data_IF_421657285195
#
_entry.id   IF_421657285195
#
_cell.length_a   1.000
_cell.length_b   1.000
_cell.length_c   1.000
_cell.angle_alpha   90.00
_cell.angle_beta   90.00
_cell.angle_gamma   90.00
#
_symmetry.space_group_name_H-M   'P 1'
#
loop_
_entity.id
_entity.type
_entity.pdbx_description
1 polymer ?
#
# COMPACT_ATOMS: atom_id res chain seq x y z
N UNK A 1 20.07 10.03 -0.09
CA UNK A 1 21.42 9.69 0.14
C UNK A 1 21.93 9.73 1.88
N UNK A 2 21.41 8.91 3.07
CA UNK A 2 21.79 9.10 4.47
C UNK A 2 23.68 9.44 4.66
N UNK A 3 24.06 10.62 5.30
CA UNK A 3 25.71 10.30 5.22
C UNK A 3 25.68 9.41 6.33
N UNK A 4 27.17 9.63 6.75
CA UNK A 4 27.59 8.71 8.02
C UNK A 4 27.27 9.41 9.71
N UNK A 5 27.01 10.74 9.47
CA UNK A 5 26.79 11.52 10.28
C UNK A 5 25.05 11.32 10.75
N UNK A 6 24.25 11.15 9.25
CA UNK A 6 23.06 11.17 9.68
C UNK A 6 22.60 9.38 9.63
N UNK A 7 23.58 9.05 9.49
CA UNK A 7 23.16 7.32 10.44
C UNK A 7 23.56 6.69 12.06
N UNK A 8 24.61 7.92 12.11
CA UNK A 8 25.16 8.40 13.99
C UNK A 8 23.73 8.98 14.54
N UNK A 9 23.29 9.88 13.75
CA UNK A 9 21.99 10.80 14.66
C UNK A 9 20.84 10.10 14.65
N UNK A 10 20.53 9.16 13.54
CA UNK A 10 19.88 7.71 13.55
C UNK A 10 19.36 7.27 14.90
N UNK A 11 20.92 6.52 15.00
CA UNK A 11 21.17 5.36 16.22
C UNK A 11 21.29 6.28 17.49
N UNK A 12 21.47 7.60 17.83
CA UNK A 12 21.65 7.94 18.85
C UNK A 12 20.00 8.68 18.96
N UNK A 13 18.96 8.75 18.45
CA UNK A 13 17.23 9.05 18.52
C UNK A 13 16.94 7.85 18.82
N UNK A 14 17.22 7.02 18.00
CA UNK A 14 16.59 5.29 18.49
C UNK A 14 16.84 4.79 20.01
N UNK A 15 18.23 5.02 20.20
CA UNK A 15 18.62 4.73 21.90
C UNK A 15 17.82 6.04 22.72
N UNK A 16 17.84 7.30 22.39
CA UNK A 16 16.83 8.21 23.53
C UNK A 16 15.36 7.40 22.95
N UNK A 17 14.66 6.98 22.10
CA UNK A 17 13.12 6.67 21.78
C UNK A 17 12.69 5.50 22.61
N UNK A 18 13.82 4.10 22.66
CA UNK A 18 13.94 3.15 23.41
C UNK A 18 13.99 3.26 24.93
N UNK A 19 14.87 4.88 25.56
CA UNK A 19 14.96 4.67 27.20
C UNK A 19 13.76 5.43 27.56
N UNK A 20 12.91 5.71 26.34
CA UNK A 20 11.28 6.18 27.02
C UNK A 20 10.38 4.99 27.11
N UNK A 21 10.51 3.33 26.66
CA UNK A 21 10.11 2.46 26.66
C UNK A 21 8.36 2.75 26.08
N UNK A 22 8.67 3.74 24.70
CA UNK A 22 7.37 3.99 24.21
C UNK A 22 7.22 2.47 23.05
N UNK A 23 5.61 2.80 22.74
CA UNK A 23 5.46 1.39 21.43
C UNK A 23 5.70 2.48 20.36
N UNK A 24 5.90 1.38 19.32
CA UNK A 24 5.73 2.05 17.86
C UNK A 24 4.09 2.87 17.57
N UNK A 25 3.27 3.17 17.87
CA UNK A 25 2.37 3.73 17.59
C UNK A 25 2.79 5.60 18.28
N UNK A 26 3.87 5.15 19.11
CA UNK A 26 4.29 6.98 19.61
C UNK A 26 5.26 7.59 19.07
N UNK A 27 5.96 6.58 18.15
CA UNK A 27 7.02 7.24 17.43
C UNK A 27 6.42 8.42 16.41
N UNK A 28 7.37 9.45 16.80
CA UNK A 28 6.93 11.00 16.18
C UNK A 28 8.03 12.10 16.25
N UNK A 29 8.11 13.10 15.63
CA UNK A 29 9.32 13.82 15.21
C UNK A 29 9.55 14.44 16.94
N UNK A 30 8.29 14.38 17.96
CA UNK A 30 8.85 14.81 19.32
C UNK A 30 9.37 13.69 20.32
N UNK A 31 8.89 11.85 20.09
CA UNK A 31 9.47 11.33 20.55
C UNK A 31 10.98 10.69 20.23
N UNK A 32 10.97 10.78 18.49
CA UNK A 32 12.22 10.34 17.59
C UNK A 32 12.78 11.52 17.20
N UNK A 33 13.09 12.25 18.00
CA UNK A 33 14.02 13.32 17.62
C UNK A 33 15.33 13.15 16.34
N UNK A 34 15.26 14.12 15.40
CA UNK A 34 16.83 13.79 14.04
C UNK A 34 17.14 15.66 14.41
N UNK A 35 18.30 15.41 13.58
CA UNK A 35 18.60 16.95 13.67
C UNK A 35 18.14 17.69 12.58
N UNK A 36 18.57 19.19 13.26
CA UNK A 36 17.38 19.88 12.09
C UNK A 36 17.81 19.74 10.11
N UNK A 37 19.00 19.36 10.04
CA UNK A 37 19.42 19.33 9.09
C UNK A 37 18.92 17.78 8.28
N UNK A 38 18.70 17.22 8.95
CA UNK A 38 18.57 15.62 8.21
C UNK A 38 16.97 15.83 8.67
N UNK A 39 16.13 17.09 9.24
CA UNK A 39 14.55 16.64 9.37
C UNK A 39 14.30 17.56 8.50
N UNK A 40 14.87 18.57 8.26
CA UNK A 40 14.78 19.64 6.39
C UNK A 40 14.84 18.98 5.67
N UNK A 41 16.30 17.83 5.33
CA UNK A 41 16.22 17.30 4.24
C UNK A 41 14.88 16.24 3.80
N UNK A 42 14.23 15.65 4.56
CA UNK A 42 13.23 14.98 5.07
C UNK A 42 12.25 15.65 4.21
N UNK A 43 11.81 16.68 5.20
CA UNK A 43 10.87 17.39 5.10
C UNK A 43 10.99 18.43 3.14
N UNK A 44 11.68 18.51 2.68
CA UNK A 44 11.87 18.51 1.51
C UNK A 44 11.45 17.02 0.87
N UNK A 45 12.01 15.95 1.23
CA UNK A 45 11.28 15.00 0.66
C UNK A 45 9.76 14.48 0.68
N UNK A 46 9.18 15.24 1.93
CA UNK A 46 8.09 15.25 2.08
C UNK A 46 7.46 15.75 0.70
N UNK A 47 8.05 16.78 0.56
CA UNK A 47 7.61 18.12 -0.80
C UNK A 47 7.40 17.21 -1.97
N UNK A 48 8.49 16.75 -2.65
CA UNK A 48 8.64 15.87 -3.63
C UNK A 48 7.42 14.80 -3.97
N UNK A 49 7.19 13.86 -2.79
CA UNK A 49 6.27 13.14 -2.77
C UNK A 49 4.94 14.02 -3.23
N UNK A 50 4.55 15.12 -2.47
CA UNK A 50 3.29 15.67 -2.44
C UNK A 50 2.82 16.27 -3.44
N UNK A 51 3.91 17.24 -3.66
CA UNK A 51 3.95 18.85 -5.14
C UNK A 51 5.14 18.20 -6.33
N UNK A 52 5.80 17.82 -5.79
CA UNK A 52 6.93 17.26 -6.94
C UNK A 52 6.88 16.13 -7.44
N UNK A 53 7.14 15.19 -7.52
CA UNK A 53 7.57 13.89 -8.55
C UNK A 53 6.66 12.72 -8.16
N UNK A 54 6.09 12.54 -6.81
CA UNK A 54 5.30 11.72 -6.40
C UNK A 54 6.09 10.83 -6.04
N UNK A 55 7.37 10.81 -5.98
CA UNK A 55 8.49 9.96 -5.95
C UNK A 55 9.71 10.23 -4.95
N UNK A 56 10.02 9.22 -4.18
CA UNK A 56 11.22 9.66 -3.32
C UNK A 56 11.58 8.42 -2.69
N UNK A 57 13.19 8.04 -2.63
CA UNK A 57 13.83 6.89 -2.06
C UNK A 57 15.04 7.23 -1.38
N UNK A 58 15.10 6.83 -0.41
CA UNK A 58 16.06 7.34 0.74
C UNK A 58 16.90 5.90 1.03
N UNK A 59 17.97 6.08 0.75
CA UNK A 59 18.94 5.05 0.46
C UNK A 59 20.40 5.13 1.82
N UNK A 60 21.45 4.38 2.46
CA UNK A 60 22.72 4.47 3.13
C UNK A 60 22.37 3.36 4.66
N UNK A 61 20.69 3.04 4.71
CA UNK A 61 20.61 2.62 5.83
C UNK A 61 20.85 1.00 5.72
N UNK A 62 21.75 0.37 6.88
CA UNK A 62 22.13 -0.98 6.66
C UNK A 62 21.44 -1.64 7.54
N UNK A 63 20.33 -2.39 6.87
CA UNK A 63 19.16 -3.60 8.15
C UNK A 63 20.20 -4.39 8.63
N UNK A 64 21.06 -4.96 8.23
CA UNK A 64 21.63 -5.83 8.96
C UNK A 64 22.39 -5.46 10.58
N UNK A 65 22.30 -3.75 10.70
CA UNK A 65 22.78 -3.35 11.85
C UNK A 65 22.13 -3.18 12.84
N UNK A 66 20.49 -3.63 12.75
CA UNK A 66 19.39 -3.21 13.62
C UNK A 66 19.03 -4.68 14.06
N UNK A 67 18.32 -4.48 15.14
CA UNK A 67 17.28 -6.00 15.13
C UNK A 67 16.12 -5.62 14.26
N UNK A 68 14.93 -6.23 13.89
CA UNK A 68 13.99 -6.73 13.69
C UNK A 68 13.15 -5.09 14.01
N UNK A 69 13.13 -4.74 15.43
CA UNK A 69 12.40 -4.52 16.03
C UNK A 69 12.61 -2.65 15.67
N UNK A 70 14.20 -2.43 16.19
CA UNK A 70 14.72 -1.77 15.55
C UNK A 70 14.35 -0.66 14.49
N UNK A 71 14.94 -1.67 13.42
CA UNK A 71 14.66 -1.75 12.15
C UNK A 71 13.13 -1.14 11.41
N UNK A 72 12.17 -1.71 12.35
CA UNK A 72 10.92 -1.14 12.30
C UNK A 72 10.74 0.38 12.87
N UNK A 73 11.40 0.65 13.75
CA UNK A 73 11.31 1.75 14.73
C UNK A 73 12.03 2.84 14.01
N UNK A 74 13.20 2.58 13.28
CA UNK A 74 13.77 3.80 12.35
C UNK A 74 12.76 4.18 10.92
N UNK A 75 11.88 2.71 10.44
CA UNK A 75 11.32 3.18 9.45
C UNK A 75 10.18 4.12 9.85
N UNK A 76 9.74 3.57 10.77
CA UNK A 76 8.37 4.78 11.40
C UNK A 76 8.70 5.94 11.71
N UNK A 77 9.98 5.93 11.99
CA UNK A 77 10.60 7.47 12.49
C UNK A 77 10.83 7.87 10.83
N UNK A 78 11.18 8.00 10.31
CA UNK A 78 11.52 8.68 8.86
C UNK A 78 10.53 8.59 8.17
N UNK A 79 9.65 7.52 7.76
CA UNK A 79 7.83 7.85 7.56
C UNK A 79 7.68 9.20 8.57
N UNK A 80 7.38 9.51 9.29
CA UNK A 80 6.77 10.42 10.01
C UNK A 80 7.11 11.59 9.17
N UNK A 81 8.13 11.90 9.12
CA UNK A 81 8.60 13.22 8.42
C UNK A 81 7.93 13.36 7.17
N UNK A 82 7.91 12.46 6.33
CA UNK A 82 6.40 11.90 5.04
C UNK A 82 5.33 12.34 5.26
N UNK A 83 5.20 11.47 6.23
CA UNK A 83 3.57 11.44 6.82
C UNK A 83 3.43 11.37 8.27
N UNK A 84 2.86 11.97 8.93
CA UNK A 84 2.56 11.60 10.19
C UNK A 84 1.22 10.99 10.92
N UNK A 85 -0.01 10.91 10.08
CA UNK A 85 -0.83 9.37 10.32
C UNK A 85 -0.40 8.45 9.31
N UNK A 86 -1.14 7.44 9.62
CA UNK A 86 -0.95 5.66 9.54
C UNK A 86 -1.84 5.03 8.77
N UNK A 87 -1.98 4.38 7.94
CA UNK A 87 -3.23 3.65 7.30
C UNK A 87 -3.30 1.92 7.86
N UNK A 88 -4.58 1.94 8.48
CA UNK A 88 -4.81 0.81 8.96
C UNK A 88 -5.19 -0.05 7.25
N UNK A 89 -4.45 -1.15 7.36
CA UNK A 89 -4.26 -2.36 6.01
C UNK A 89 -5.39 -3.56 6.55
N UNK A 90 -5.83 -3.65 7.46
CA UNK A 90 -6.82 -4.86 8.55
C UNK A 90 -7.82 -4.39 9.13
N UNK A 91 -8.43 -5.66 9.40
CA UNK A 91 -9.04 -5.53 10.61
C UNK A 91 -9.18 -5.55 11.88
N UNK A 92 -7.75 -6.05 12.18
CA UNK A 92 -7.08 -6.49 12.98
C UNK A 92 -6.26 -5.33 13.83
N UNK A 93 -6.43 -3.93 12.95
CA UNK A 93 -5.59 -2.64 13.35
C UNK A 93 -4.31 -2.93 12.89
N UNK A 94 -3.94 -3.93 11.83
CA UNK A 94 -2.34 -3.66 11.40
C UNK A 94 -2.07 -2.65 10.62
N UNK A 95 -0.97 -1.47 10.89
CA UNK A 95 -0.42 -0.88 9.90
C UNK A 95 0.60 -0.85 9.37
N UNK A 96 1.03 -1.89 9.47
CA UNK A 96 2.34 -2.40 8.64
C UNK A 96 2.18 -3.97 8.21
N UNK A 97 2.27 -3.75 7.21
CA UNK A 97 2.22 -5.52 6.29
C UNK A 97 3.30 -5.78 5.51
N UNK A 98 3.57 -7.03 6.03
CA UNK A 98 4.62 -7.75 5.48
C UNK A 98 4.71 -8.61 3.84
N UNK A 99 5.46 -7.89 3.13
CA UNK A 99 4.89 -8.41 1.73
C UNK A 99 6.28 -9.35 1.23
N UNK A 100 6.39 -10.42 1.67
CA UNK A 100 7.27 -11.57 1.58
C UNK A 100 6.44 -12.87 1.55
N UNK A 101 7.01 -13.71 0.67
CA UNK A 101 6.69 -15.19 0.86
C UNK A 101 7.10 -15.76 1.76
N UNK A 102 6.38 -15.87 2.99
CA UNK A 102 7.35 -16.63 4.17
C UNK A 102 7.18 -18.10 4.16
N UNK A 103 8.07 -18.69 4.48
CA UNK A 103 8.28 -19.88 4.36
C UNK A 103 7.59 -20.73 5.41
N UNK A 104 7.20 -20.14 6.73
CA UNK A 104 5.98 -20.50 7.95
C UNK A 104 4.83 -21.47 6.95
N UNK A 105 4.52 -20.20 6.18
CA UNK A 105 3.19 -21.04 5.53
C UNK A 105 3.22 -22.30 4.87
N UNK A 106 2.11 -22.91 4.81
CA UNK A 106 2.14 -24.02 4.10
C UNK A 106 1.13 -24.18 3.28
N UNK A 107 0.36 -22.88 3.28
CA UNK A 107 -0.90 -22.68 2.37
C UNK A 107 -0.52 -22.89 0.47
N UNK A 108 -1.30 -23.66 -0.24
CA UNK A 108 -0.63 -23.47 -1.25
C UNK A 108 -0.65 -21.94 -1.97
N UNK A 109 0.18 -21.38 -2.61
CA UNK A 109 0.41 -20.47 -3.81
C UNK A 109 -0.37 -20.06 -4.08
N UNK A 110 -1.89 -20.39 -5.05
CA UNK A 110 -2.61 -20.18 -5.81
C UNK A 110 -3.96 -20.14 -4.54
N UNK A 111 -3.90 -19.95 -3.34
CA UNK A 111 -4.76 -19.60 -2.47
C UNK A 111 -3.87 -18.31 -1.24
N UNK A 112 -2.63 -18.18 -1.91
CA UNK A 112 -2.12 -16.88 -1.20
C UNK A 112 -2.58 -15.73 -2.19
N UNK A 113 -2.72 -14.27 -1.41
CA UNK A 113 -2.97 -13.37 -2.30
C UNK A 113 -1.28 -12.88 -3.07
N UNK A 114 -1.59 -12.26 -3.99
CA UNK A 114 -0.37 -12.11 -5.07
C UNK A 114 1.26 -11.62 -4.21
N UNK A 115 0.92 -10.01 -3.51
CA UNK A 115 1.65 -9.78 -2.35
C UNK A 115 1.93 -10.95 -1.91
N UNK A 116 2.35 -11.72 -1.63
CA UNK A 116 2.65 -13.30 -0.62
C UNK A 116 3.37 -14.12 -1.64
N UNK A 117 3.09 -14.09 -2.81
CA UNK A 117 3.74 -14.87 -4.02
C UNK A 117 4.83 -14.07 -4.78
N UNK A 118 5.57 -15.50 -5.26
CA UNK A 118 7.09 -14.60 -6.47
C UNK A 118 6.21 -14.37 -7.75
N UNK A 119 5.29 -14.16 -8.11
CA UNK A 119 4.36 -13.76 -9.83
C UNK A 119 4.27 -12.44 -9.90
N UNK A 120 4.22 -11.85 -10.85
CA UNK A 120 3.99 -10.53 -11.23
C UNK A 120 2.77 -10.06 -10.72
N UNK A 121 3.24 -8.30 -9.76
CA UNK A 121 1.92 -8.28 -9.37
C UNK A 121 1.79 -6.44 -10.67
N UNK A 122 0.36 -6.83 -11.41
CA UNK A 122 0.18 -5.94 -12.27
C UNK A 122 -0.11 -4.37 -11.76
N UNK A 123 0.05 -3.78 -12.70
CA UNK A 123 -0.08 -2.12 -12.79
C UNK A 123 -1.75 -1.92 -11.43
N UNK A 124 -1.32 -1.02 -10.70
CA UNK A 124 -2.52 -0.48 -9.70
C UNK A 124 -2.38 0.40 -8.89
N UNK A 125 -3.06 0.99 -8.19
CA UNK A 125 -2.81 2.03 -7.13
C UNK A 125 -3.25 0.69 -6.13
N UNK A 126 -3.07 1.00 -4.70
CA UNK A 126 -3.66 0.52 -3.26
C UNK A 126 -4.34 1.27 -2.59
N UNK A 127 -5.69 0.87 -3.27
CA UNK A 127 -6.89 1.71 -2.74
C UNK A 127 -7.28 2.15 -1.51
N UNK A 128 -7.32 3.07 -1.04
CA UNK A 128 -7.44 3.90 0.33
C UNK A 128 -6.22 4.49 1.11
N UNK A 129 -5.17 4.16 0.57
CA UNK A 129 -3.62 4.57 0.34
C UNK A 129 -3.31 6.15 -0.04
N UNK A 130 -3.12 7.21 1.11
CA UNK A 130 -2.52 8.35 -0.13
C UNK A 130 -0.89 7.99 -0.38
N UNK A 131 0.11 7.70 0.70
CA UNK A 131 1.80 7.33 0.49
C UNK A 131 1.54 6.12 0.91
N UNK A 132 2.33 4.93 -0.20
CA UNK A 132 2.88 4.08 -0.19
C UNK A 132 4.66 4.27 0.67
N UNK A 133 4.88 3.97 2.02
CA UNK A 133 6.10 3.59 2.67
C UNK A 133 6.22 2.04 2.23
N UNK A 134 7.51 1.98 1.45
CA UNK A 134 8.15 0.89 1.32
C UNK A 134 9.32 0.62 2.09
N UNK A 135 9.85 -0.17 3.16
CA UNK A 135 11.40 -0.31 3.43
C UNK A 135 11.65 -1.67 2.81
N UNK A 136 12.56 -1.84 2.53
CA UNK A 136 13.68 -2.76 1.66
C UNK A 136 14.14 -3.67 2.55
N UNK A 137 14.07 -4.93 3.04
CA UNK A 137 14.56 -6.07 4.04
C UNK A 137 15.43 -6.79 3.33
N UNK A 138 14.78 -7.26 2.16
CA UNK A 138 15.99 -7.92 1.65
C UNK A 138 14.94 -8.23 0.49
N UNK A 139 16.18 -8.27 -0.88
CA UNK A 139 15.77 -7.99 -2.24
C UNK A 139 15.79 -9.80 -2.88
N UNK A 140 15.20 -9.99 -3.41
CA UNK A 140 15.41 -11.08 -4.60
C UNK A 140 16.45 -11.64 -5.01
N UNK A 141 17.33 -12.80 -5.10
CA UNK A 141 17.88 -13.22 -6.23
C UNK A 141 17.82 -12.55 -7.70
N UNK A 142 17.23 -12.54 -8.04
CA UNK A 142 16.41 -11.93 -9.51
C UNK A 142 15.05 -11.76 -9.73
N UNK A 143 14.97 -10.56 -10.34
CA UNK A 143 13.31 -9.97 -10.17
C UNK A 143 12.86 -8.88 -9.03
N UNK A 144 11.96 -9.42 -9.18
CA UNK A 144 10.92 -8.66 -8.13
C UNK A 144 11.43 -6.97 -7.88
N UNK A 145 11.49 -6.17 -8.97
CA UNK A 145 11.70 -4.85 -9.02
C UNK A 145 10.57 -4.26 -8.64
N UNK A 146 10.43 -3.32 -8.23
CA UNK A 146 9.25 -2.18 -8.19
C UNK A 146 9.39 -1.33 -9.17
N UNK A 147 7.97 -1.23 -10.35
CA UNK A 147 7.77 -0.02 -11.28
C UNK A 147 7.11 0.69 -10.82
N UNK A 148 7.40 1.99 -11.39
CA UNK A 148 6.12 3.05 -11.20
C UNK A 148 5.56 3.63 -12.15
N UNK A 149 4.67 4.32 -12.52
CA UNK A 149 4.20 5.14 -14.00
C UNK A 149 3.61 5.94 -13.70
N UNK A 150 3.63 7.08 -14.32
CA UNK A 150 2.64 8.43 -13.70
C UNK A 150 1.14 8.50 -14.58
N UNK A 151 0.60 8.84 -13.38
CA UNK A 151 -1.08 8.55 -13.55
C UNK A 151 -1.30 10.00 -14.54
N UNK A 152 -0.42 10.89 -14.69
CA UNK A 152 -0.75 12.34 -15.24
C UNK A 152 -0.28 12.20 -16.63
N UNK A 153 0.90 10.95 -16.81
CA UNK A 153 1.84 11.25 -18.11
C UNK A 153 1.11 9.92 -19.04
N UNK A 154 0.16 9.12 -18.11
CA UNK A 154 -0.63 8.20 -18.49
C UNK A 154 -2.21 8.76 -19.04
N UNK A 155 -2.55 9.95 -18.38
CA UNK A 155 -4.03 11.21 -18.83
C UNK A 155 -3.52 11.41 -19.77
N UNK A 156 -2.18 12.22 -19.99
CA UNK A 156 -2.33 12.74 -21.14
C UNK A 156 -2.21 11.95 -22.59
N UNK A 157 -1.33 10.92 -22.59
CA UNK A 157 -1.42 9.93 -23.08
C UNK A 157 -2.72 9.93 -24.34
N UNK A 158 -3.23 8.73 -23.14
CA UNK A 158 -4.70 8.33 -23.28
C UNK A 158 -5.51 9.75 -23.66
N UNK A 159 -5.76 10.82 -23.36
CA UNK A 159 -6.37 11.73 -23.15
C UNK A 159 -6.16 12.59 -25.07
N UNK A 160 -4.94 11.98 -25.69
CA UNK A 160 -4.65 12.23 -26.60
C UNK A 160 -4.78 11.13 -27.76
N UNK A 161 -5.05 10.23 -27.60
CA UNK A 161 -5.24 9.03 -28.65
C UNK A 161 -6.47 8.78 -28.50
N UNK A 162 -6.86 8.18 -27.17
CA UNK A 162 -8.06 7.53 -26.98
C UNK A 162 -9.33 8.21 -25.42
N UNK A 163 -9.54 9.66 -26.37
CA UNK A 163 -10.29 10.31 -25.06
C UNK A 163 -11.03 9.46 -24.68
N UNK A 164 -12.09 9.00 -25.33
CA UNK A 164 -13.39 7.82 -25.26
C UNK A 164 -12.99 7.24 -23.85
N UNK A 165 -11.74 6.58 -23.67
CA UNK A 165 -11.27 5.96 -22.75
C UNK A 165 -11.72 6.72 -21.22
N UNK A 166 -10.71 8.10 -21.64
CA UNK A 166 -10.55 9.30 -20.18
C UNK A 166 -12.36 9.18 -20.02
N UNK A 167 -13.20 9.35 -20.54
CA UNK A 167 -14.46 9.62 -20.28
C UNK A 167 -14.96 8.50 -19.75
N UNK A 168 -14.50 7.10 -20.00
CA UNK A 168 -15.10 5.93 -19.34
C UNK A 168 -13.87 5.85 -17.74
N UNK A 169 -13.31 6.06 -17.62
CA UNK A 169 -12.43 5.90 -16.56
C UNK A 169 -12.81 7.31 -15.32
N UNK A 170 -13.61 8.37 -15.90
CA UNK A 170 -14.14 9.40 -15.56
C UNK A 170 -15.48 9.27 -15.00
N UNK A 171 -16.25 8.49 -15.40
CA UNK A 171 -17.64 8.09 -14.68
C UNK A 171 -17.74 7.59 -13.46
N UNK A 172 -18.31 8.34 -12.71
CA UNK A 172 -18.60 7.42 -10.95
C UNK A 172 -19.44 6.70 -11.36
N UNK A 173 -18.68 5.14 -12.13
CA UNK A 173 -20.14 4.14 -11.98
C UNK A 173 -19.25 2.49 -12.05
N UNK A 174 -17.94 3.15 -12.01
CA UNK A 174 -17.42 1.68 -11.58
C UNK A 174 -17.97 0.51 -9.94
N UNK A 175 -17.45 -0.33 -9.71
CA UNK A 175 -17.98 -0.78 -8.94
C UNK A 175 -16.76 -1.65 -8.25
N UNK A 176 -16.46 -0.19 -7.42
CA UNK A 176 -15.29 -0.20 -6.47
C UNK A 176 -15.57 -1.49 -4.69
N UNK A 177 -14.95 -2.67 -4.55
CA UNK A 177 -15.25 -3.37 -3.19
C UNK A 177 -14.41 -2.50 -2.38
N UNK A 178 -15.66 -2.12 -1.06
CA UNK A 178 -15.23 -2.39 -0.06
C UNK A 178 -15.72 -2.96 1.08
N UNK A 179 -14.76 -2.78 2.43
CA UNK A 179 -15.26 -3.69 3.52
C UNK A 179 -15.49 -2.14 4.68
N UNK A 180 -16.67 -2.89 5.40
CA UNK A 180 -16.94 -2.18 6.88
C UNK A 180 -17.75 -1.75 6.40
N UNK A 181 -18.82 -2.08 5.36
CA UNK A 181 -20.23 -1.31 4.98
C UNK A 181 -21.69 -2.04 4.68
N UNK A 182 -22.74 -1.43 4.61
CA UNK A 182 -23.95 -2.29 4.18
C UNK A 182 -23.93 -3.02 3.08
N UNK A 183 -23.31 -1.98 2.50
CA UNK A 183 -22.84 -2.45 0.98
C UNK A 183 -21.69 -2.98 0.40
N UNK A 184 -21.22 -3.80 -0.30
CA UNK A 184 -19.77 -4.35 -0.20
C UNK A 184 -19.28 -3.93 -1.41
N UNK A 185 -20.04 -2.72 -2.34
CA UNK A 185 -19.14 -1.99 -2.95
C UNK A 185 -19.66 -0.38 -3.19
N UNK A 186 -18.96 0.23 -3.56
CA UNK A 186 -19.52 1.45 -4.36
C UNK A 186 -19.11 1.90 -5.28
N UNK A 187 -19.84 2.95 -5.86
CA UNK A 187 -19.87 2.91 -7.46
C UNK A 187 -18.74 4.78 -7.23
N UNK A 188 -17.75 4.28 -7.79
CA UNK A 188 -16.55 5.63 -7.90
C UNK A 188 -15.97 5.78 -9.60
N UNK A 189 -15.37 6.97 -9.36
CA UNK A 189 -14.51 6.93 -10.72
C UNK A 189 -12.96 6.09 -10.61
N UNK A 190 -12.39 6.08 -11.51
CA UNK A 190 -11.12 5.59 -11.67
C UNK A 190 -9.79 7.36 -11.87
N UNK A 191 -10.28 7.95 -12.56
CA UNK A 191 -9.57 9.09 -12.47
C UNK A 191 -10.88 10.08 -12.24
N UNK A 192 -10.22 11.33 -11.58
CA UNK A 192 -10.99 12.93 -11.12
C UNK A 192 -9.45 13.93 -11.37
N UNK A 193 -10.46 14.95 -11.61
CA UNK A 193 -9.40 16.16 -11.22
C UNK A 193 -10.67 16.70 -10.01
N UNK A 194 -9.10 16.85 -8.75
CA UNK A 194 -10.10 17.76 -7.96
C UNK A 194 -8.72 18.66 -7.19
N UNK A 195 -9.14 19.80 -6.90
CA UNK A 195 -8.12 20.87 -6.20
C UNK A 195 -7.04 20.81 -7.06
N UNK A 196 -7.05 20.91 -8.62
CA UNK A 196 -5.87 21.15 -9.60
C UNK A 196 -5.15 19.95 -9.39
N UNK A 197 -5.60 18.49 -8.69
CA UNK A 197 -4.80 17.67 -8.92
C UNK A 197 -5.49 16.34 -9.59
N UNK A 198 -4.76 15.89 -10.68
CA UNK A 198 -5.50 14.44 -11.28
C UNK A 198 -5.10 13.11 -9.88
N UNK A 199 -6.21 12.54 -9.58
CA UNK A 199 -5.98 11.69 -9.20
C UNK A 199 -6.26 10.34 -9.72
N UNK A 200 -5.42 9.63 -9.82
CA UNK A 200 -6.15 8.16 -9.78
C UNK A 200 -6.27 6.91 -8.77
N UNK A 201 -6.94 5.89 -8.76
CA UNK A 201 -7.44 5.18 -7.88
C UNK A 201 -7.83 3.62 -8.98
N UNK A 202 -6.71 3.28 -9.17
CA UNK A 202 -6.91 2.55 -10.32
C UNK A 202 -6.28 1.04 -9.98
N UNK A 203 -6.91 0.15 -9.39
CA UNK A 203 -7.26 -1.43 -8.88
C UNK A 203 -7.95 -2.14 -9.89
N UNK A 204 -7.40 -3.32 -10.81
CA UNK A 204 -8.34 -3.89 -11.39
C UNK A 204 -9.24 -4.94 -10.77
N UNK A 205 -8.00 -5.49 -9.59
CA UNK A 205 -8.46 -6.45 -8.42
C UNK A 205 -9.67 -5.93 -7.26
N UNK A 206 -9.64 -4.68 -7.46
CA UNK A 206 -10.99 -4.07 -6.72
C UNK A 206 -12.34 -3.82 -7.46
N UNK A 207 -12.47 -4.50 -8.97
CA UNK A 207 -13.62 -3.80 -9.77
C UNK A 207 -14.75 -4.73 -10.37
N UNK A 208 -15.55 -4.77 -10.18
CA UNK A 208 -17.09 -5.77 -10.68
C UNK A 208 -16.91 -6.98 -10.12
N UNK A 209 -17.51 -7.94 -10.54
CA UNK A 209 -17.81 -9.19 -9.97
C UNK A 209 -16.77 -10.06 -9.33
N UNK A 210 -16.21 -10.33 -8.50
CA UNK A 210 -14.98 -11.42 -8.28
C UNK A 210 -15.33 -12.79 -8.78
N UNK A 211 -14.64 -13.25 -9.63
CA UNK A 211 -14.64 -14.82 -10.52
C UNK A 211 -15.04 -15.97 -8.97
N UNK A 212 -14.96 -15.66 -7.84
CA UNK A 212 -14.86 -16.81 -7.09
C UNK A 212 -15.98 -16.40 -5.78
N UNK A 213 -16.91 -15.41 -6.50
CA UNK A 213 -18.34 -15.15 -6.04
C UNK A 213 -19.95 -15.90 -6.57
N UNK A 214 -20.00 -16.76 -5.50
CA UNK A 214 -20.70 -17.97 -5.69
C UNK A 214 -21.99 -16.97 -5.24
N UNK A 215 -23.29 -17.14 -6.68
CA UNK A 215 -24.64 -16.43 -6.03
C UNK A 215 -24.96 -17.04 -4.67
N UNK A 216 -25.85 -16.61 -3.55
CA UNK A 216 -26.67 -16.99 -2.72
C UNK A 216 -27.81 -16.52 -2.40
N UNK A 217 -29.08 -17.29 -2.41
CA UNK A 217 -30.48 -17.27 -2.31
C UNK A 217 -31.02 -16.23 -1.61
N UNK A 218 -30.52 -15.80 -0.64
CA UNK A 218 -30.53 -14.82 0.07
C UNK A 218 -29.77 -13.27 0.43
N UNK A 219 -29.35 -13.37 -0.62
CA UNK A 219 -28.65 -12.09 -1.21
C UNK A 219 -28.54 -11.64 -2.52
N UNK A 220 -29.29 -10.96 -2.55
CA UNK A 220 -29.78 -10.54 -3.91
C UNK A 220 -28.36 -8.87 -4.72
N UNK A 221 -27.71 -8.25 -4.03
CA UNK A 221 -26.85 -7.60 -4.23
C UNK A 221 -25.53 -8.56 -4.60
N UNK A 222 -25.27 -8.29 -5.57
CA UNK A 222 -24.30 -8.68 -6.62
C UNK A 222 -23.65 -7.16 -7.22
N UNK A 223 -22.28 -7.45 -6.97
CA UNK A 223 -21.38 -6.51 -7.08
C UNK A 223 -21.30 -6.79 -8.57
N UNK A 224 -22.04 -5.62 -9.27
CA UNK A 224 -21.90 -5.45 -10.46
C UNK A 224 -21.06 -6.05 -11.75
N UNK A 225 -21.01 -6.59 -13.02
CA UNK A 225 -19.48 -6.80 -13.83
C UNK A 225 -19.19 -5.84 -14.41
N UNK A 226 -18.09 -5.20 -15.17
CA UNK A 226 -17.88 -4.66 -15.66
C UNK A 226 -18.13 -5.13 -17.11
N UNK A 227 -18.07 -3.36 -17.44
CA UNK A 227 -18.85 -3.18 -18.99
C UNK A 227 -17.71 -3.81 -19.94
N UNK A 228 -17.85 -3.76 -21.38
CA UNK A 228 -16.60 -4.22 -22.27
C UNK A 228 -15.97 -2.92 -22.42
N UNK A 229 -16.29 -1.64 -22.16
CA UNK A 229 -16.22 -0.41 -22.43
C UNK A 229 -14.45 -0.11 -21.24
N UNK A 230 -15.53 -0.96 -19.51
CA UNK A 230 -14.76 -0.23 -18.55
C UNK A 230 -12.96 -1.58 -18.55
N UNK A 231 -13.79 -2.82 -18.82
CA UNK A 231 -12.79 -3.98 -19.48
C UNK A 231 -11.52 -3.02 -20.45
N UNK A 232 -11.82 -2.89 -21.75
CA UNK A 232 -10.75 -2.06 -22.55
C UNK A 232 -10.34 -0.56 -21.59
N UNK A 233 -11.01 -0.01 -21.18
CA UNK A 233 -10.29 0.92 -20.39
C UNK A 233 -9.03 0.45 -19.37
N UNK A 234 -9.30 -0.44 -18.53
CA UNK A 234 -8.21 -1.57 -17.68
C UNK A 234 -6.85 -1.62 -18.72
N UNK A 235 -7.36 -2.37 -19.73
CA UNK A 235 -6.09 -2.84 -20.54
C UNK A 235 -5.57 -1.65 -21.32
N UNK A 236 -6.19 -0.41 -21.30
CA UNK A 236 -5.83 0.82 -22.34
C UNK A 236 -4.21 1.01 -21.43
N UNK A 237 -4.93 1.47 -19.97
CA UNK A 237 -4.22 2.37 -19.10
C UNK A 237 -2.79 1.21 -18.37
N UNK A 238 -2.96 -0.41 -18.35
CA UNK A 238 -2.14 -1.15 -17.91
C UNK A 238 -0.93 -0.61 -18.95
N UNK A 239 -1.60 -0.97 -20.19
CA UNK A 239 -0.75 -1.36 -21.43
C UNK A 239 0.12 0.75 -21.91
N UNK A 240 -0.60 1.46 -21.46
CA UNK A 240 0.22 3.04 -21.18
C UNK A 240 1.30 2.73 -20.31
N UNK A 241 0.28 2.27 -19.10
CA UNK A 241 1.67 2.44 -18.15
C UNK A 241 2.51 1.49 -18.31
N UNK A 242 2.39 0.71 -18.60
CA UNK A 242 3.47 -0.57 -19.13
C UNK A 242 5.28 0.26 -19.89
N UNK A 243 4.38 0.54 -20.97
CA UNK A 243 5.33 1.21 -21.93
C UNK A 243 5.91 2.20 -21.79
N UNK A 244 5.25 3.04 -20.24
CA UNK A 244 6.34 4.31 -19.67
C UNK A 244 6.52 4.52 -18.07
N UNK A 245 6.56 2.81 -17.98
CA UNK A 245 7.14 3.34 -16.69
C UNK A 245 8.30 3.06 -16.29
N UNK A 246 8.58 3.08 -15.33
CA UNK A 246 10.29 3.11 -14.86
C UNK A 246 10.34 2.07 -13.70
N UNK A 247 11.62 1.13 -13.71
CA UNK A 247 11.97 0.09 -13.04
C UNK A 247 12.82 0.70 -11.99
N UNK A 248 12.56 0.46 -10.76
CA UNK A 248 13.30 1.35 -9.42
C UNK A 248 14.37 0.72 -9.00
N UNK A 249 15.51 1.02 -9.05
CA UNK A 249 16.81 0.31 -8.24
C UNK A 249 16.45 0.44 -7.01
N UNK A 250 16.73 -0.97 -6.51
CA UNK A 250 16.25 -0.63 -5.12
C UNK A 250 17.59 -1.82 -4.03
N UNK A 251 18.15 -1.51 -2.73
CA UNK A 251 19.00 -2.51 -2.24
C UNK A 251 17.89 -2.56 -0.42
N UNK A 252 18.59 -3.61 -0.32
CA UNK A 252 18.49 -3.61 1.32
C UNK A 252 18.99 -2.31 1.66
N UNK A 253 18.11 -1.85 3.16
CA UNK A 253 17.57 -0.84 3.60
C UNK A 253 17.41 0.09 2.95
N UNK A 254 16.84 0.65 1.67
CA UNK A 254 16.40 1.62 1.00
C UNK A 254 14.61 1.71 1.57
N UNK A 255 14.05 2.59 1.31
CA UNK A 255 12.71 3.22 1.57
C UNK A 255 12.45 4.13 0.75
N UNK A 256 11.40 3.61 0.28
CA UNK A 256 10.33 4.31 -1.47
C UNK A 256 9.65 4.81 -0.50
N UNK A 257 9.05 6.00 -1.30
CA UNK A 257 7.97 6.70 -0.66
C UNK A 257 7.11 6.84 -2.13
N UNK A 258 5.71 6.44 -2.23
CA UNK A 258 5.12 6.71 -3.72
C UNK A 258 3.98 7.29 -3.64
N UNK A 259 3.55 8.46 -3.88
CA UNK A 259 2.66 8.64 -3.91
C UNK A 259 1.56 8.39 -4.73
N UNK A 260 0.44 7.65 -4.35
CA UNK A 260 -0.83 6.64 -4.39
C UNK A 260 -1.34 6.96 -5.57
N UNK A 261 -1.94 8.50 -5.28
CA UNK A 261 -2.64 9.48 -6.29
C UNK A 261 -2.10 9.72 -7.65
N UNK A 262 -0.94 9.49 -7.59
CA UNK A 262 -0.23 10.54 -8.87
C UNK A 262 0.59 9.04 -9.78
N UNK A 263 1.16 8.09 -8.95
CA UNK A 263 1.78 7.02 -9.40
C UNK A 263 0.72 5.57 -9.65
N UNK A 264 0.78 4.88 -10.37
CA UNK A 264 0.63 3.85 -10.59
C UNK A 264 2.04 2.52 -10.37
N UNK A 265 1.88 1.43 -9.33
CA UNK A 265 2.76 0.90 -9.36
C UNK A 265 2.73 -0.74 -9.71
N UNK A 266 3.84 -1.46 -10.02
CA UNK A 266 3.97 -2.94 -10.25
C UNK A 266 4.77 -3.29 -9.47
N UNK A 267 5.20 -4.86 -9.60
CA UNK A 267 6.30 -5.54 -9.60
C UNK A 267 6.39 -6.79 -10.51
N UNK A 268 7.80 -6.79 -11.37
CA UNK A 268 8.00 -7.82 -11.54
C UNK A 268 7.98 -9.26 -11.13
N UNK A 269 7.75 -10.63 -11.93
CA UNK A 269 7.93 -11.60 -11.20
C UNK A 269 9.33 -11.72 -10.37
N UNK A 270 9.62 -12.69 -9.44
CA UNK A 270 10.53 -12.68 -8.86
C UNK A 270 11.09 -14.65 -8.56
N UNK A 271 12.57 -14.49 -8.39
CA UNK A 271 13.05 -15.91 -7.55
C UNK A 271 13.88 -15.81 -7.09
N UNK A 272 13.71 -16.16 -5.10
CA UNK A 272 14.45 -16.40 -4.02
C UNK A 272 14.98 -17.10 -4.26
N UNK A 273 16.33 -17.00 -3.07
CA UNK A 273 17.69 -17.90 -2.75
C UNK A 273 17.65 -19.24 -1.97
N UNK A 274 17.71 -20.57 -3.22
CA UNK A 274 17.16 -21.91 -2.60
C UNK A 274 15.94 -22.29 -2.56
N UNK A 275 15.09 -21.74 -3.67
CA UNK A 275 14.41 -22.39 -4.67
C UNK A 275 14.99 -23.63 -5.50
N UNK A 276 16.15 -23.09 -5.89
CA UNK A 276 17.10 -24.36 -6.90
C UNK A 276 18.13 -25.01 -5.96
N UNK A 277 18.32 -24.75 -4.47
CA UNK A 277 19.39 -25.43 -3.77
C UNK A 277 19.09 -26.22 -2.98
N UNK A 278 18.19 -27.11 -3.08
CA UNK A 278 18.17 -28.56 -1.70
C UNK A 278 19.60 -29.05 -1.77
N UNK A 279 20.31 -28.52 -1.44
CA UNK A 279 21.41 -29.69 -1.05
C UNK A 279 22.76 -28.76 0.02
N UNK A 280 22.90 -27.68 -0.74
CA UNK A 280 23.90 -26.60 0.56
C UNK A 280 23.86 -25.67 1.01
N UNK A 281 24.14 -25.46 2.24
CA UNK A 281 23.87 -24.43 3.63
C UNK A 281 24.06 -23.23 3.29
N UNK A 282 23.12 -22.55 2.10
CA UNK A 282 23.47 -21.56 1.67
C UNK A 282 21.72 -20.43 2.37
N UNK A 283 21.81 -19.52 3.19
CA UNK A 283 21.19 -18.37 3.94
C UNK A 283 20.13 -18.54 2.89
N UNK A 284 19.09 -18.82 3.56
CA UNK A 284 17.62 -18.67 2.33
C UNK A 284 17.14 -17.13 2.64
N UNK A 285 17.87 -15.94 1.59
CA UNK A 285 17.19 -15.01 1.49
C UNK A 285 16.10 -15.09 0.05
N UNK A 286 14.78 -14.50 1.35
CA UNK A 286 13.81 -14.29 0.26
C UNK A 286 13.54 -12.75 0.48
N UNK A 287 12.94 -12.10 -0.92
CA UNK A 287 12.42 -10.88 -0.66
C UNK A 287 11.02 -10.51 0.75
N UNK A 288 11.72 -9.51 1.06
CA UNK A 288 11.25 -8.82 1.98
C UNK A 288 10.91 -7.42 2.27
N UNK A 289 9.62 -7.25 2.10
CA UNK A 289 9.84 -5.40 2.31
C UNK A 289 8.53 -5.39 3.59
N UNK A 290 8.72 -4.23 3.68
CA UNK A 290 7.78 -3.56 5.04
C UNK A 290 7.19 -2.62 4.17
N UNK A 291 5.07 -2.94 4.08
CA UNK A 291 4.57 -1.72 3.79
C UNK A 291 3.87 -0.90 4.78
N UNK A 292 4.27 0.44 4.63
CA UNK A 292 3.01 1.19 5.76
C UNK A 292 1.92 2.18 4.53
N UNK A 293 1.21 2.11 4.86
CA UNK A 293 0.49 3.60 4.31
C UNK A 293 0.69 4.93 5.10
N UNK A 294 0.98 5.99 4.45
CA UNK A 294 0.70 7.27 5.23
C UNK A 294 0.16 8.34 4.94
N UNK A 295 -0.22 9.33 5.81
CA UNK A 295 -1.00 10.37 5.10
C UNK A 295 -0.10 11.49 6.26
N UNK A 296 0.19 12.65 5.29
CA UNK A 296 0.42 13.98 5.51
C UNK A 296 -0.38 15.00 6.07
N UNK A 297 -0.57 15.33 7.10
CA UNK A 297 -1.81 16.50 7.01
C UNK A 297 -2.08 17.60 7.04
N UNK A 298 -0.71 17.75 6.28
CA UNK A 298 -0.70 19.51 5.62
C UNK A 298 -0.50 19.69 4.02
N UNK A 299 0.24 17.96 3.37
CA UNK A 299 1.01 18.28 2.32
C UNK A 299 -0.01 16.71 1.36
N UNK A 300 -1.14 16.44 2.24
CA UNK A 300 -1.89 15.48 1.59
C UNK A 300 -2.80 15.88 0.95
N UNK A 301 -3.16 15.27 -0.42
CA UNK A 301 -4.18 15.74 -1.16
C UNK A 301 -6.02 15.52 -0.73
N UNK A 302 -6.62 16.57 -0.82
CA UNK A 302 -8.16 16.49 -0.81
C UNK A 302 -8.40 15.22 -1.60
N UNK A 303 -9.44 14.64 -0.49
CA UNK A 303 -10.24 13.03 -1.17
C UNK A 303 -11.24 13.85 -1.87
N UNK A 304 -11.79 13.39 -2.84
CA UNK A 304 -12.86 13.10 -3.42
C UNK A 304 -14.04 12.41 -2.69
N UNK A 305 -15.36 13.13 -2.95
CA UNK A 305 -16.59 11.91 -2.36
C UNK A 305 -16.54 10.92 -2.40
N UNK A 306 -16.72 10.27 -3.84
CA UNK A 306 -16.79 9.03 -4.11
C UNK A 306 -15.28 8.42 -4.37
N UNK A 307 -14.13 8.86 -4.07
CA UNK A 307 -12.98 8.06 -3.51
C UNK A 307 -12.86 7.67 -2.26
N UNK A 308 -13.47 8.44 -1.44
CA UNK A 308 -13.31 8.39 -0.23
C UNK A 308 -13.54 7.17 0.86
N UNK A 309 -14.77 6.32 0.54
CA UNK A 309 -15.11 5.30 1.53
C UNK A 309 -14.12 3.82 1.14
N UNK A 310 -13.06 3.80 0.32
CA UNK A 310 -12.00 3.14 0.41
C UNK A 310 -10.64 3.89 1.71
N UNK A 311 -10.44 4.99 1.39
CA UNK A 311 -9.76 6.26 2.27
C UNK A 311 -10.19 5.77 3.59
N UNK A 312 -10.95 6.14 4.42
CA UNK A 312 -11.73 5.99 5.55
C UNK A 312 -11.84 4.72 6.02
N UNK A 313 -11.51 3.58 5.53
CA UNK A 313 -11.18 2.27 6.38
C UNK A 313 -10.18 2.46 6.53
N UNK A 314 -9.09 3.16 5.46
CA UNK A 314 -7.54 2.91 6.36
C UNK A 314 -7.49 4.36 7.65
N UNK A 315 -7.85 5.45 7.39
CA UNK A 315 -7.96 6.59 8.16
C UNK A 315 -7.99 6.99 9.26
N UNK A 316 -10.10 6.79 9.25
CA UNK A 316 -11.29 7.53 9.47
C UNK A 316 -10.71 7.63 11.13
N UNK A 317 -9.86 6.38 11.66
CA UNK A 317 -9.48 6.71 13.43
C UNK A 317 -8.71 8.11 13.36
N UNK A 318 -8.30 8.33 12.76
CA UNK A 318 -7.21 9.59 12.29
C UNK A 318 -7.99 10.98 12.90
N UNK A 319 -9.33 11.35 12.99
CA UNK A 319 -10.09 12.46 13.64
C UNK A 319 -10.11 13.35 12.62
N UNK A 320 -10.23 13.06 11.05
CA UNK A 320 -10.33 13.97 10.15
C UNK A 320 -11.67 14.22 9.80
N UNK A 321 -13.16 14.17 10.65
CA UNK A 321 -13.92 14.73 10.65
C UNK A 321 -14.82 14.79 8.87
N UNK A 322 -14.74 13.51 8.97
CA UNK A 322 -15.63 12.97 8.05
C UNK A 322 -15.83 11.31 8.56
N UNK A 323 -16.99 11.45 8.65
CA UNK A 323 -16.89 9.85 8.36
C UNK A 323 -18.63 9.50 8.14
N UNK A 324 -19.07 8.53 7.10
CA UNK A 324 -20.27 8.93 6.24
C UNK A 324 -20.68 7.97 7.11
N UNK A 325 -22.34 8.20 7.04
CA UNK A 325 -23.20 7.67 7.94
C UNK A 325 -23.35 6.19 7.48
N UNK A 326 -22.75 5.62 6.64
CA UNK A 326 -22.87 3.81 6.70
C UNK A 326 -22.08 3.10 6.88
N UNK A 327 -21.00 4.37 7.68
CA UNK A 327 -19.38 3.29 7.45
C UNK A 327 -19.64 2.76 9.04
N UNK A 328 -19.61 1.40 9.31
CA UNK A 328 -19.88 0.90 10.83
C UNK A 328 -18.59 0.77 11.33
N UNK A 329 -18.55 1.76 12.39
CA UNK A 329 -17.44 1.27 13.29
C UNK A 329 -17.21 -0.07 13.64
N UNK A 330 -16.13 -0.63 13.11
CA UNK A 330 -15.22 -1.87 13.53
C UNK A 330 -14.40 -0.53 14.66
N UNK A 331 -14.10 -0.69 15.61
CA UNK A 331 -13.63 -0.26 17.26
C UNK A 331 -12.28 -1.04 16.90
N UNK A 332 -11.43 -0.21 15.80
CA UNK A 332 -10.11 -0.37 15.97
C UNK A 332 -9.56 0.46 17.14
N UNK A 333 -9.66 -0.41 18.52
CA UNK A 333 -9.34 0.38 19.44
C UNK A 333 -7.86 0.76 19.78
N UNK A 334 -6.96 -0.01 18.80
CA UNK A 334 -5.24 -0.45 18.96
C UNK A 334 -4.80 -0.47 17.56
N UNK A 335 -3.86 0.49 17.17
CA UNK A 335 -2.89 0.26 16.40
C UNK A 335 -1.93 -0.94 16.40
N UNK A 336 -1.72 -1.90 15.51
CA UNK A 336 -0.89 -2.64 15.81
C UNK A 336 0.38 -2.65 14.76
N UNK A 337 1.76 -3.24 14.99
CA UNK A 337 2.78 -2.85 14.52
C UNK A 337 3.95 -4.06 14.50
N UNK A 338 2.92 -5.33 14.10
CA UNK A 338 3.81 -6.32 13.75
C UNK A 338 5.25 -6.44 13.04
N UNK A 339 6.56 -6.65 14.28
CA UNK A 339 7.67 -6.53 13.57
C UNK A 339 8.07 -8.12 12.80
N UNK A 340 7.37 -9.01 12.86
CA UNK A 340 7.21 -10.28 12.39
C UNK A 340 6.38 -10.51 11.21
N UNK A 341 6.18 -11.36 10.07
CA UNK A 341 4.98 -12.07 9.90
C UNK A 341 4.44 -12.42 10.95
N UNK A 342 2.75 -12.48 10.18
CA UNK A 342 2.13 -13.70 11.07
C UNK A 342 2.78 -15.01 10.81
N UNK A 343 3.04 -15.83 12.10
CA UNK A 343 2.96 -17.29 11.54
C UNK A 343 2.87 -18.30 10.86
N UNK A 344 0.84 -18.19 10.86
CA UNK A 344 0.20 -18.58 10.06
C UNK A 344 -0.68 -18.22 9.19
N UNK A 345 -0.42 -18.30 7.84
CA UNK A 345 -1.21 -17.68 7.00
C UNK A 345 -2.88 -18.20 6.87
N UNK A 346 -3.82 -16.95 6.85
CA UNK A 346 -4.72 -17.48 6.60
C UNK A 346 -5.12 -17.55 5.28
N UNK A 347 -5.98 -18.21 4.83
CA UNK A 347 -6.28 -18.02 3.25
C UNK A 347 -7.63 -17.13 3.25
N UNK A 348 -7.16 -16.04 2.41
CA UNK A 348 -8.58 -15.29 1.92
C UNK A 348 -9.61 -16.46 1.32
N UNK A 349 -10.92 -16.24 1.54
CA UNK A 349 -12.24 -17.16 0.87
C UNK A 349 -12.20 -16.11 -0.73
N UNK A 350 -11.94 -14.80 -0.94
CA UNK A 350 -11.29 -14.42 -2.15
C UNK A 350 -10.79 -12.86 -1.72
N UNK A 351 -9.73 -12.97 -2.28
CA UNK A 351 -8.83 -11.64 -2.07
C UNK A 351 -9.37 -10.41 -3.63
N UNK A 352 -9.63 -9.03 -2.73
CA UNK A 352 -9.90 -8.13 -3.73
C UNK A 352 -8.94 -6.89 -3.20
N UNK A 353 -8.46 -6.84 -4.69
CA UNK A 353 -7.51 -5.79 -4.46
C UNK A 353 -5.64 -6.31 -4.33
N UNK A 354 -5.17 -5.46 -4.64
CA UNK A 354 -3.93 -5.96 -5.09
C UNK A 354 -2.94 -5.25 -3.96
N UNK A 355 -3.64 -4.28 -2.88
CA UNK A 355 -3.50 -4.36 -1.03
C UNK A 355 -3.28 -4.61 -0.37
N UNK A 356 -4.30 -6.38 -0.29
CA UNK A 356 -4.25 -7.20 0.44
C UNK A 356 -5.13 -6.91 1.95
N UNK A 357 -5.70 -5.87 1.45
CA UNK A 357 -7.24 -5.97 2.30
C UNK A 357 -7.58 -6.94 1.72
N UNK A 358 -7.77 -8.10 3.52
CA UNK A 358 -8.35 -9.56 3.42
C UNK A 358 -9.67 -8.99 3.98
N UNK A 359 -11.04 -9.41 2.76
CA UNK A 359 -12.19 -8.77 3.44
C UNK A 359 -12.75 -10.61 4.13
N UNK A 360 -11.88 -10.28 5.09
CA UNK A 360 -12.13 -11.58 6.25
C UNK A 360 -13.90 -11.57 6.55
N UNK A 361 -14.87 -11.90 6.17
CA UNK A 361 -16.11 -12.04 6.64
C UNK A 361 -15.94 -12.86 7.88
N UNK A 362 -16.23 -12.34 8.92
CA UNK A 362 -16.43 -13.06 10.54
C UNK A 362 -17.46 -14.14 10.03
N UNK A 363 -17.39 -15.09 10.52
CA UNK A 363 -18.31 -16.34 10.79
C UNK A 363 -19.46 -15.94 11.84
N UNK A 364 -18.93 -14.97 12.32
CA UNK A 364 -19.90 -14.29 13.15
C UNK A 364 -20.94 -13.29 13.31
N UNK A 365 -21.21 -12.60 12.36
CA UNK A 365 -21.92 -11.72 11.56
C UNK A 365 -23.93 -12.81 11.42
N UNK A 366 -23.54 -13.75 11.97
CA UNK A 366 -25.14 -14.55 11.61
C UNK A 366 -25.29 -15.14 13.15
N UNK A 367 -26.29 -14.71 13.53
CA UNK A 367 -27.33 -15.29 14.22
C UNK A 367 -28.00 -13.68 14.57
N UNK A 368 -28.80 -13.61 14.36
CA UNK A 368 -30.46 -12.64 14.40
C UNK A 368 -31.26 -12.89 12.57
N UNK A 369 -32.32 -13.37 13.29
CA UNK A 369 -33.58 -14.03 12.33
C UNK A 369 -32.96 -15.30 11.86
#
# INVERSE_FOLDING_TARGET
MLSAADLKAINEALVTFKALELAGHEVSKETFPLPNDLSERLSSAAYEVHRGRGLCQIQGLDPTLYSEADNLLVFLAIANYIGDKRGIQDKKGNVITHITDAKAWTVPYEKRHVVHTNQHLTWHCDMGADVLALQVRQVAARGGATMVASSWKIYNIVASERPDVIRVLAEPNWPVHVSNRKSRHVLASLLEFHDGKLLMNFDPSRLGTHPAMKPRRSRPVAIPSLTEAQQEALRVVAAVAERNSLQLGTKAGDILFINNWALLHARSAYTDSGEEAEGQGTVNQRRHLLRLWIRNSQLGWKIPENLRAPWEAAFSYADEGYVSGDHQNGAVTQLRYPVMPEPDYKPARYTTGSAAFVIEDSESEYDDE
#
